data_IF_398420203194
#
_entry.id   IF_398420203194
#
_cell.length_a   1.000
_cell.length_b   1.000
_cell.length_c   1.000
_cell.angle_alpha   90.00
_cell.angle_beta   90.00
_cell.angle_gamma   90.00
#
_symmetry.space_group_name_H-M   'P 1'
#
loop_
_entity.id
_entity.type
_entity.pdbx_description
1 polymer ?
#
# COMPACT_ATOMS: atom_id res chain seq x y z
N UNK A 1 -8.30 -7.04 -8.71
CA UNK A 1 -8.10 -7.04 -7.39
C UNK A 1 -7.73 -7.13 -6.48
N UNK A 2 -6.32 -7.80 -6.06
CA UNK A 2 -5.00 -7.57 -5.33
C UNK A 2 -4.43 -6.42 -5.36
N UNK A 3 -4.15 -5.80 -6.13
CA UNK A 3 -3.68 -4.39 -6.79
C UNK A 3 -3.95 -3.54 -5.82
N UNK A 4 -5.72 -3.19 -5.89
CA UNK A 4 -6.16 -2.47 -5.05
C UNK A 4 -6.04 -2.30 -3.94
N UNK A 5 -6.17 -4.16 -3.04
CA UNK A 5 -6.51 -4.17 -2.13
C UNK A 5 -4.72 -3.71 -1.14
N UNK A 6 -3.71 -4.09 -1.81
CA UNK A 6 -2.26 -3.74 -1.81
C UNK A 6 -1.84 -2.17 -1.84
N UNK A 7 -2.65 -1.47 -2.37
CA UNK A 7 -2.59 0.55 -2.64
C UNK A 7 -3.05 0.78 -1.66
N UNK A 8 -4.32 0.32 -1.23
CA UNK A 8 -5.09 0.80 0.24
C UNK A 8 -4.72 0.24 1.25
N UNK A 9 -4.12 -0.68 1.27
CA UNK A 9 -3.63 -1.29 2.72
C UNK A 9 -2.43 -1.24 2.62
N UNK A 10 -1.63 0.10 2.71
CA UNK A 10 -0.23 0.10 2.17
C UNK A 10 0.58 1.37 2.62
N UNK A 11 1.52 1.47 3.47
CA UNK A 11 2.16 2.27 4.34
C UNK A 11 3.03 2.88 3.81
N UNK A 12 3.81 2.51 2.42
CA UNK A 12 4.91 2.63 1.53
C UNK A 12 4.44 3.85 0.71
N UNK A 13 5.43 4.67 0.40
CA UNK A 13 4.85 6.00 -0.99
C UNK A 13 6.45 5.69 -2.04
N UNK A 14 6.22 5.86 -2.97
CA UNK A 14 6.99 6.41 -3.91
C UNK A 14 6.92 7.71 -4.46
N UNK A 15 7.85 8.63 -3.85
CA UNK A 15 7.90 9.98 -4.54
C UNK A 15 9.27 10.27 -5.37
N UNK A 16 9.40 11.01 -6.32
CA UNK A 16 10.73 11.47 -6.69
C UNK A 16 11.42 10.24 -7.42
N UNK A 17 11.02 9.31 -8.09
CA UNK A 17 11.63 7.45 -8.20
C UNK A 17 12.34 6.96 -6.95
N UNK A 18 11.91 7.36 -5.73
CA UNK A 18 12.27 6.81 -4.75
C UNK A 18 11.20 6.30 -3.56
N UNK A 19 11.50 5.10 -3.67
CA UNK A 19 10.88 3.88 -2.44
C UNK A 19 11.10 4.73 -1.02
N UNK A 20 9.95 4.95 -0.14
CA UNK A 20 10.04 5.05 1.25
C UNK A 20 9.22 4.35 1.83
N UNK A 21 9.00 3.43 2.46
CA UNK A 21 8.66 2.47 3.35
C UNK A 21 9.07 0.53 3.09
N UNK A 22 8.88 -0.26 3.23
CA UNK A 22 9.05 -1.66 3.04
C UNK A 22 9.06 -1.81 1.68
N UNK A 23 9.98 -2.65 0.96
CA UNK A 23 10.25 -3.15 -0.22
C UNK A 23 9.06 -3.97 -1.01
N UNK A 24 8.19 -4.93 -0.03
CA UNK A 24 7.33 -5.62 -0.66
C UNK A 24 6.20 -4.49 -0.70
N UNK A 25 5.63 -4.27 0.21
CA UNK A 25 4.72 -2.88 -0.11
C UNK A 25 5.01 -1.95 -1.19
N UNK A 26 6.42 -1.38 -1.54
CA UNK A 26 6.66 -0.80 -2.83
C UNK A 26 6.85 -1.45 -4.23
N UNK A 27 6.52 -3.21 -3.96
CA UNK A 27 6.36 -3.59 -5.09
C UNK A 27 5.13 -3.45 -5.46
N UNK A 28 3.72 -3.98 -4.52
CA UNK A 28 2.30 -3.70 -4.56
C UNK A 28 2.11 -2.00 -5.06
N UNK A 29 2.58 -1.32 -4.83
CA UNK A 29 2.43 -0.07 -5.03
C UNK A 29 2.55 0.24 -7.01
N UNK A 30 4.15 -0.38 -7.18
CA UNK A 30 4.70 -0.56 -8.76
C UNK A 30 3.44 -1.16 -9.40
N UNK A 31 3.19 -2.55 -9.21
CA UNK A 31 2.24 -3.19 -9.34
C UNK A 31 0.81 -2.19 -9.89
N UNK A 32 0.03 -1.55 -8.72
CA UNK A 32 -0.71 -0.64 -9.08
C UNK A 32 -0.85 0.33 -10.15
N UNK A 33 0.45 0.80 -10.08
CA UNK A 33 0.71 2.04 -11.06
C UNK A 33 0.99 1.46 -12.25
N UNK A 34 1.56 0.15 -12.89
CA UNK A 34 1.16 -0.66 -13.82
C UNK A 34 0.03 -0.61 -14.59
N UNK A 35 -1.12 -0.81 -13.79
CA UNK A 35 -2.33 -1.25 -14.60
C UNK A 35 -3.06 -0.16 -14.19
N UNK A 36 -2.51 1.68 -14.16
CA UNK A 36 -3.20 2.14 -14.14
C UNK A 36 -4.52 2.74 -13.05
N UNK A 37 -3.80 2.07 -11.59
CA UNK A 37 -4.65 2.41 -10.67
C UNK A 37 -4.29 3.37 -9.21
N UNK A 38 -3.30 5.03 -10.08
CA UNK A 38 -2.99 5.35 -9.42
C UNK A 38 -3.64 6.41 -8.27
N UNK A 39 -3.36 6.34 -7.10
CA UNK A 39 -4.15 7.53 -5.94
C UNK A 39 -5.51 7.05 -5.29
N UNK A 40 -5.33 5.34 -5.62
CA UNK A 40 -6.06 4.79 -4.74
C UNK A 40 -6.83 4.95 -3.13
N UNK A 41 -5.34 4.39 -2.31
CA UNK A 41 -5.86 5.21 -0.97
C UNK A 41 -6.21 6.70 -0.68
N UNK A 42 -6.36 7.84 -1.09
CA UNK A 42 -6.61 9.19 -1.59
C UNK A 42 -8.41 9.05 -2.00
N UNK A 43 -8.86 8.01 -2.25
CA UNK A 43 -9.99 7.58 -2.40
C UNK A 43 -11.31 7.23 -1.56
N UNK A 44 -10.24 6.67 -0.05
CA UNK A 44 -10.73 6.07 0.90
C UNK A 44 -10.38 7.27 2.40
N UNK A 45 -11.01 7.05 3.44
CA UNK A 45 -10.81 7.66 4.64
C UNK A 45 -10.33 6.50 5.42
N UNK A 46 -9.05 5.98 6.14
CA UNK A 46 -8.88 5.56 6.43
C UNK A 46 -9.55 5.39 8.14
N UNK A 47 -10.18 4.91 8.55
CA UNK A 47 -10.96 4.92 9.78
C UNK A 47 -10.05 3.99 10.97
N UNK A 48 -9.14 3.38 10.56
CA UNK A 48 -8.79 2.34 11.73
C UNK A 48 -7.56 1.49 10.64
N UNK A 49 -6.21 1.58 11.47
CA UNK A 49 -5.48 0.63 10.92
C UNK A 49 -4.82 -0.66 11.89
N UNK A 50 -4.64 -1.33 11.26
CA UNK A 50 -3.65 -2.66 11.87
C UNK A 50 -2.52 -2.82 11.46
N UNK A 51 -1.35 -2.62 12.06
CA UNK A 51 0.04 -2.34 10.87
C UNK A 51 0.34 -3.64 11.19
N UNK A 52 1.23 -4.10 10.18
CA UNK A 52 2.17 -5.64 10.35
C UNK A 52 3.12 -6.22 11.47
N UNK A 53 2.78 -6.66 12.66
CA UNK A 53 3.73 -7.08 12.95
C UNK A 53 3.79 -8.40 13.45
N UNK A 54 4.79 -8.58 13.71
CA UNK A 54 5.80 -10.33 13.91
C UNK A 54 4.38 -11.35 14.24
N UNK A 55 4.24 -10.95 15.73
CA UNK A 55 2.49 -11.49 16.71
C UNK A 55 1.77 -12.19 15.66
N UNK A 56 1.54 -11.18 15.01
CA UNK A 56 -0.11 -11.53 13.94
C UNK A 56 -0.04 -11.69 12.59
N UNK A 57 1.01 -10.70 12.21
CA UNK A 57 1.77 -11.32 10.91
C UNK A 57 0.91 -10.89 9.44
N UNK A 58 0.05 -9.92 9.83
CA UNK A 58 -0.76 -9.18 9.10
C UNK A 58 -1.08 -8.11 9.09
N UNK A 59 -1.92 -6.79 7.99
CA UNK A 59 -1.81 -5.98 8.39
C UNK A 59 -3.68 -5.68 7.52
N UNK A 60 -4.07 -4.60 8.21
CA UNK A 60 -5.46 -4.20 8.02
C UNK A 60 -5.75 -2.39 8.14
N UNK A 61 -6.47 -2.08 7.05
CA UNK A 61 -6.79 -0.45 6.62
C UNK A 61 -8.37 -0.22 6.08
#
# INVERSE_FOLDING_TARGET
FFAKVGAVCNNAEIINFQLRGQPTEGALLAVAMKMNLPHLREQFHREHEWPFTHEHKWMAV
#
